data_IF_482064493898
#
_entry.id   IF_482064493898
#
_cell.length_a   1.000
_cell.length_b   1.000
_cell.length_c   1.000
_cell.angle_alpha   90.00
_cell.angle_beta   90.00
_cell.angle_gamma   90.00
#
_symmetry.space_group_name_H-M   'P 1'
#
loop_
_entity.id
_entity.type
_entity.pdbx_description
1 polymer ?
#
# COMPACT_ATOMS: atom_id res chain seq x y z
N UNK A 1 0.78 4.63 -11.21
CA UNK A 1 -0.36 5.76 -10.41
C UNK A 1 0.80 6.52 -9.10
N UNK A 2 0.41 7.90 -9.36
CA UNK A 2 0.68 8.67 -8.21
C UNK A 2 -0.24 8.84 -7.35
N UNK A 3 0.30 8.52 -5.93
CA UNK A 3 -0.46 8.59 -4.71
C UNK A 3 -0.67 10.14 -4.68
N UNK A 4 -1.86 10.42 -4.64
CA UNK A 4 -2.51 12.16 -4.36
C UNK A 4 -2.86 12.10 -3.17
N UNK A 5 -3.31 11.30 -2.01
CA UNK A 5 -3.08 11.50 -0.58
C UNK A 5 -1.53 11.78 0.04
N UNK A 6 -1.11 12.31 1.22
CA UNK A 6 -0.30 12.17 2.19
C UNK A 6 -0.02 10.69 2.76
N UNK A 7 0.99 10.42 3.05
CA UNK A 7 1.20 8.94 3.67
C UNK A 7 2.45 9.48 4.15
N UNK A 8 3.10 8.76 5.65
CA UNK A 8 4.21 8.84 6.28
C UNK A 8 5.46 8.18 5.61
N UNK A 9 5.16 7.80 4.41
CA UNK A 9 6.29 7.31 3.50
C UNK A 9 6.83 8.87 2.79
N UNK A 10 6.04 9.49 2.74
CA UNK A 10 6.68 11.10 1.74
C UNK A 10 7.65 11.64 2.86
N UNK A 11 7.24 11.34 4.35
CA UNK A 11 8.36 11.88 5.23
C UNK A 11 9.79 10.49 5.54
N UNK A 12 9.37 9.40 5.16
CA UNK A 12 10.07 8.76 4.96
C UNK A 12 11.25 8.30 3.87
N UNK A 13 11.00 8.81 2.66
CA UNK A 13 11.60 8.75 1.98
C UNK A 13 13.14 9.77 1.90
N UNK A 14 12.83 10.75 2.70
CA UNK A 14 14.17 11.47 3.16
C UNK A 14 15.04 10.91 3.99
N UNK A 15 14.59 9.64 4.63
CA UNK A 15 15.74 8.67 5.14
C UNK A 15 16.25 7.51 4.80
N UNK A 16 15.18 6.34 3.95
CA UNK A 16 15.85 5.37 3.65
C UNK A 16 14.73 5.26 2.19
N UNK A 17 15.34 4.47 1.50
CA UNK A 17 13.99 3.46 0.18
C UNK A 17 13.29 3.10 1.35
N UNK A 18 12.23 3.71 0.12
CA UNK A 18 10.20 3.29 0.58
C UNK A 18 9.96 3.56 -0.35
N UNK A 19 8.43 2.34 -0.35
CA UNK A 19 7.67 2.28 -1.30
C UNK A 19 6.13 2.16 -0.87
N UNK A 20 4.68 2.62 -1.75
CA UNK A 20 4.03 2.21 -1.60
C UNK A 20 3.25 0.96 -2.15
N UNK A 21 2.07 0.31 -1.91
CA UNK A 21 1.58 -0.92 -2.41
C UNK A 21 -0.01 -0.48 -2.04
N UNK A 22 -0.81 -0.05 -3.26
CA UNK A 22 -2.19 0.28 -3.28
C UNK A 22 -2.99 -0.85 -3.08
N UNK A 23 -3.66 -1.17 -2.72
CA UNK A 23 -5.33 -1.75 -3.47
C UNK A 23 -6.39 -0.89 -3.75
N UNK A 24 -7.59 -1.28 -4.79
CA UNK A 24 -8.22 -0.58 -5.01
C UNK A 24 -9.20 -0.16 -3.51
N UNK A 25 -9.89 1.06 -3.50
CA UNK A 25 -10.98 1.23 -2.97
C UNK A 25 -12.29 1.71 -3.99
N UNK A 26 -13.51 1.22 -3.52
CA UNK A 26 -14.89 0.88 -4.53
C UNK A 26 -14.85 2.08 -4.71
N UNK A 27 -14.84 2.41 -6.03
CA UNK A 27 -15.25 3.85 -6.38
C UNK A 27 -14.75 5.10 -6.35
N UNK A 28 -13.27 4.20 -5.83
CA UNK A 28 -12.50 5.59 -5.13
C UNK A 28 -12.62 6.38 -4.19
N UNK A 29 -13.86 6.01 -2.96
CA UNK A 29 -14.14 6.45 -2.15
C UNK A 29 -13.31 6.18 -1.02
N UNK A 30 -12.77 7.44 0.04
CA UNK A 30 -12.26 7.39 1.16
C UNK A 30 -12.99 8.46 1.88
N UNK A 31 -12.12 8.58 3.68
CA UNK A 31 -13.27 9.24 4.64
C UNK A 31 -14.53 9.51 4.64
N UNK A 32 -15.35 8.03 4.50
CA UNK A 32 -16.36 8.20 4.47
C UNK A 32 -16.89 6.65 5.05
N UNK A 33 -18.27 6.49 5.33
CA UNK A 33 -18.55 5.40 5.69
C UNK A 33 -19.07 4.40 4.74
N UNK A 34 -18.81 4.75 3.68
CA UNK A 34 -18.66 3.41 2.16
C UNK A 34 -17.62 2.89 1.77
N UNK A 35 -16.70 3.62 1.98
CA UNK A 35 -15.20 3.39 2.30
C UNK A 35 -14.96 1.68 1.97
N UNK A 36 -14.94 1.47 1.18
CA UNK A 36 -13.94 -0.25 1.18
C UNK A 36 -13.55 -0.94 -0.10
N UNK A 37 -12.94 -1.53 0.21
CA UNK A 37 -12.06 -2.46 -0.56
C UNK A 37 -12.71 -4.09 -0.06
N UNK A 38 -12.64 -4.80 -1.43
CA UNK A 38 -12.86 -6.14 -1.39
C UNK A 38 -12.11 -6.93 -1.16
N UNK A 39 -12.49 -8.04 -0.48
CA UNK A 39 -11.89 -9.34 0.39
C UNK A 39 -10.53 -9.83 -0.73
N UNK A 40 -10.76 -10.30 -1.80
CA UNK A 40 -9.98 -10.67 -2.47
C UNK A 40 -8.76 -9.90 -3.10
N UNK A 41 -8.87 -7.93 -3.19
CA UNK A 41 -8.33 -7.15 -3.32
C UNK A 41 -7.25 -7.14 -1.98
N UNK A 42 -7.78 -6.99 -0.95
CA UNK A 42 -7.08 -6.99 0.23
C UNK A 42 -6.29 -8.17 0.44
N UNK A 43 -6.43 -9.63 0.04
CA UNK A 43 -5.61 -10.68 0.00
C UNK A 43 -4.67 -10.44 -0.86
N UNK A 44 -4.60 -10.52 -2.08
CA UNK A 44 -3.48 -9.96 -3.24
C UNK A 44 -2.79 -9.10 -2.68
N UNK A 45 -2.96 -8.10 -2.04
CA UNK A 45 -2.18 -6.92 -1.38
C UNK A 45 -1.76 -7.20 -0.08
N UNK A 46 -1.74 -8.60 0.55
CA UNK A 46 -1.31 -8.90 1.63
C UNK A 46 -0.16 -9.99 1.07
N UNK A 47 -0.52 -10.64 0.15
CA UNK A 47 0.08 -11.32 -0.47
C UNK A 47 1.27 -11.34 -0.65
N UNK A 48 1.33 -10.14 -1.87
CA UNK A 48 2.14 -9.24 -2.77
C UNK A 48 3.24 -8.49 -1.16
N UNK A 49 2.57 -8.22 -0.57
CA UNK A 49 3.38 -7.30 0.53
C UNK A 49 4.34 -8.20 1.53
N UNK A 50 4.03 -9.22 1.90
CA UNK A 50 4.65 -10.23 2.44
C UNK A 50 5.49 -10.95 1.48
N UNK A 51 5.43 -11.38 0.21
CA UNK A 51 6.52 -11.92 -0.64
C UNK A 51 7.44 -10.70 -0.71
N UNK A 52 7.06 -9.57 -0.89
CA UNK A 52 8.10 -8.31 -0.55
C UNK A 52 9.09 -7.83 0.29
N UNK A 53 8.45 -7.94 1.58
CA UNK A 53 9.18 -8.28 3.00
C UNK A 53 10.02 -9.19 2.52
N UNK A 54 9.62 -10.46 2.49
CA UNK A 54 10.96 -11.53 2.37
C UNK A 54 11.63 -11.14 1.54
N UNK A 55 11.26 -11.20 0.10
CA UNK A 55 12.51 -10.61 -1.02
C UNK A 55 13.30 -9.30 -0.67
N UNK A 56 13.20 -8.25 0.59
CA UNK A 56 13.68 -6.98 1.14
C UNK A 56 14.87 -7.90 1.96
N UNK A 57 13.72 -9.05 3.04
CA UNK A 57 14.95 -9.04 4.13
C UNK A 57 16.05 -10.10 3.35
N UNK A 58 15.68 -11.23 2.82
CA UNK A 58 16.60 -11.59 2.16
C UNK A 58 18.34 -11.09 0.87
N UNK A 59 17.50 -9.81 0.32
CA UNK A 59 18.55 -9.58 0.07
C UNK A 59 19.72 -8.39 0.67
N UNK A 60 19.61 -8.51 2.02
CA UNK A 60 20.27 -7.92 2.76
C UNK A 60 21.65 -8.62 2.92
#
# INVERSE_FOLDING_TARGET
MLSGAGHDAMIMAGVTEVGLLFVPSKNGRSHCPEEWTDYDKLQQGIEIMCQTLEELCQNN
#
